data_IF_098341823739
#
_entry.id   IF_098341823739
#
_cell.length_a   1.000
_cell.length_b   1.000
_cell.length_c   1.000
_cell.angle_alpha   90.00
_cell.angle_beta   90.00
_cell.angle_gamma   90.00
#
_symmetry.space_group_name_H-M   'P 1'
#
loop_
_entity.id
_entity.type
_entity.pdbx_description
1 polymer ?
#
# COMPACT_ATOMS: atom_id res chain seq x y z
N UNK A 1 22.30 23.70 14.50
CA UNK A 1 21.56 23.91 13.11
C UNK A 1 20.55 22.30 13.09
N UNK A 2 19.30 22.84 13.26
CA UNK A 2 18.20 21.59 13.53
C UNK A 2 18.42 20.97 11.63
N UNK A 3 18.20 19.71 11.88
CA UNK A 3 18.54 18.30 11.00
C UNK A 3 16.99 17.97 10.18
N UNK A 4 16.34 18.37 8.93
CA UNK A 4 15.30 18.04 8.24
C UNK A 4 14.59 16.90 9.21
N UNK A 5 15.33 15.73 9.84
CA UNK A 5 14.95 14.91 10.53
C UNK A 5 14.33 14.86 11.44
N UNK A 6 14.96 15.82 12.03
CA UNK A 6 14.35 16.48 13.36
C UNK A 6 12.63 16.99 13.53
N UNK A 7 12.21 17.44 12.34
CA UNK A 7 10.99 18.37 12.27
C UNK A 7 9.95 17.65 10.94
N UNK A 8 10.97 17.12 9.95
CA UNK A 8 9.71 16.57 9.42
C UNK A 8 8.67 15.79 9.52
N UNK A 9 7.34 15.29 9.27
CA UNK A 9 6.72 14.82 10.15
C UNK A 9 6.27 13.16 9.16
N UNK A 10 6.66 13.51 7.67
CA UNK A 10 6.35 12.82 6.75
C UNK A 10 7.95 11.61 6.81
N UNK A 11 7.04 10.34 7.33
CA UNK A 11 8.22 9.28 6.53
C UNK A 11 8.58 8.73 5.27
N UNK A 12 9.70 9.01 4.63
CA UNK A 12 9.47 8.37 3.51
C UNK A 12 9.15 6.53 3.30
N UNK A 13 8.63 6.44 2.73
CA UNK A 13 8.14 4.29 2.54
C UNK A 13 9.85 4.03 2.43
N UNK A 14 9.67 2.81 2.83
CA UNK A 14 11.08 2.17 3.21
C UNK A 14 11.09 0.86 2.44
N UNK A 15 12.23 0.68 2.20
CA UNK A 15 12.46 -0.79 1.38
C UNK A 15 12.05 -0.85 -0.34
N UNK A 16 12.24 -2.39 -1.09
CA UNK A 16 12.44 -2.47 -2.08
C UNK A 16 10.93 -2.65 -2.52
N UNK A 17 10.45 -1.78 -3.89
CA UNK A 17 9.54 -2.40 -4.36
C UNK A 17 9.34 -4.17 -5.12
N UNK A 18 8.33 -4.36 -4.83
CA UNK A 18 8.00 -5.77 -5.14
C UNK A 18 6.45 -5.85 -5.74
N UNK A 19 6.24 -7.09 -6.67
CA UNK A 19 5.50 -7.28 -7.97
C UNK A 19 4.31 -7.15 -6.74
N UNK A 20 2.50 -7.22 -7.23
CA UNK A 20 1.77 -7.42 -6.57
C UNK A 20 1.40 -9.16 -6.56
N UNK A 21 2.07 -9.81 -7.89
CA UNK A 21 2.05 -10.97 -7.48
C UNK A 21 2.38 -11.78 -6.53
N UNK A 22 3.79 -11.27 -6.08
CA UNK A 22 4.57 -11.82 -4.63
C UNK A 22 3.95 -11.92 -3.13
N UNK A 23 2.87 -10.68 -3.32
CA UNK A 23 2.02 -10.74 -1.95
C UNK A 23 0.76 -11.06 -1.98
N UNK A 24 0.29 -11.73 -2.96
CA UNK A 24 -1.10 -12.66 -3.14
C UNK A 24 -0.76 -13.86 -2.33
N UNK A 25 -2.06 -14.42 -1.49
CA UNK A 25 -2.69 -14.97 -0.69
C UNK A 25 -1.57 -15.17 0.70
N UNK A 26 -0.64 -14.11 0.40
CA UNK A 26 0.25 -14.21 2.14
C UNK A 26 -0.26 -13.57 2.85
N UNK A 27 0.23 -13.11 4.28
CA UNK A 27 -0.06 -12.56 4.97
C UNK A 27 0.43 -11.40 5.00
N UNK A 28 0.07 -10.03 4.88
CA UNK A 28 1.29 -9.22 5.43
C UNK A 28 0.42 -7.94 6.12
N UNK A 29 1.24 -7.55 6.63
CA UNK A 29 0.98 -5.96 7.71
C UNK A 29 0.80 -4.92 6.80
N UNK A 30 -0.42 -4.31 6.82
CA UNK A 30 -0.35 -2.98 5.89
C UNK A 30 -0.31 -1.60 6.69
N UNK A 31 1.01 -0.80 6.64
CA UNK A 31 1.58 0.44 7.75
C UNK A 31 1.10 1.13 7.10
N UNK A 32 0.77 1.68 5.92
CA UNK A 32 0.48 3.02 5.57
C UNK A 32 0.39 3.09 3.69
N UNK A 33 -0.26 3.75 3.14
CA UNK A 33 -0.69 4.25 2.01
C UNK A 33 -0.29 5.98 1.58
N UNK A 34 -0.34 5.63 0.38
CA UNK A 34 -0.50 7.24 -0.57
C UNK A 34 -1.28 6.68 -1.61
N UNK A 35 -2.50 7.43 -1.95
CA UNK A 35 -3.12 8.01 -3.09
C UNK A 35 -2.63 8.69 -4.42
N UNK A 36 -2.25 8.19 -5.56
CA UNK A 36 -1.92 9.46 -6.47
C UNK A 36 -2.67 9.11 -7.79
N UNK A 37 -3.03 10.36 -9.03
CA UNK A 37 -3.67 10.21 -9.87
C UNK A 37 -2.70 9.52 -10.83
N UNK A 38 -3.32 8.61 -11.28
CA UNK A 38 -2.44 7.58 -12.98
C UNK A 38 -2.16 8.28 -13.65
N UNK A 39 -0.83 8.65 -14.07
CA UNK A 39 -0.48 8.90 -15.58
C UNK A 39 -0.54 8.70 -16.93
N UNK A 40 -0.97 6.91 -16.68
CA UNK A 40 -1.53 6.15 -17.70
C UNK A 40 -2.88 6.10 -17.96
N UNK A 41 -3.53 6.26 -17.06
CA UNK A 41 -5.26 6.49 -16.96
C UNK A 41 -5.95 7.54 -16.86
N UNK A 42 -6.12 8.40 -17.32
CA UNK A 42 -7.01 9.45 -17.48
C UNK A 42 -7.98 9.04 -16.41
N UNK A 43 -8.50 9.93 -15.26
CA UNK A 43 -9.20 10.18 -14.00
C UNK A 43 -9.73 8.77 -13.26
N UNK A 44 -8.54 7.79 -13.59
CA UNK A 44 -7.78 6.81 -12.71
C UNK A 44 -6.57 7.09 -11.67
N UNK A 45 -6.82 6.88 -10.09
CA UNK A 45 -5.87 6.68 -9.21
C UNK A 45 -5.03 5.28 -9.33
N UNK A 46 -3.95 5.71 -8.02
CA UNK A 46 -2.91 4.05 -8.10
C UNK A 46 -3.14 4.42 -6.87
N UNK A 47 -2.90 3.46 -6.10
CA UNK A 47 -2.33 3.63 -4.49
C UNK A 47 -0.86 2.63 -4.43
N UNK A 48 0.44 3.68 -3.59
CA UNK A 48 1.43 2.63 -3.64
C UNK A 48 1.20 2.29 -1.99
N UNK A 49 1.58 1.09 -1.41
CA UNK A 49 1.17 0.70 0.20
C UNK A 49 2.46 0.58 0.55
N UNK A 50 2.66 0.79 1.62
CA UNK A 50 4.07 0.14 2.16
C UNK A 50 3.37 -1.25 3.21
N UNK A 51 3.90 -2.38 3.31
CA UNK A 51 3.95 -3.35 3.69
C UNK A 51 4.92 -4.12 4.54
N UNK A 52 4.63 -4.65 5.49
CA UNK A 52 5.78 -5.85 5.97
C UNK A 52 5.60 -7.39 5.52
N UNK A 53 6.17 -7.74 5.09
CA UNK A 53 5.75 -9.16 4.50
C UNK A 53 7.17 -9.99 4.74
N UNK A 54 7.27 -11.27 5.71
CA UNK A 54 7.96 -12.20 6.65
C UNK A 54 9.39 -11.06 7.16
N UNK A 55 8.61 -10.41 8.08
CA UNK A 55 9.61 -9.29 8.60
C UNK A 55 10.27 -7.86 7.85
N UNK A 56 9.76 -8.33 6.57
CA UNK A 56 10.58 -7.11 5.44
C UNK A 56 9.62 -6.02 4.92
N UNK A 57 10.02 -5.12 5.36
CA UNK A 57 9.46 -3.70 4.86
C UNK A 57 9.38 -3.76 3.31
N UNK A 58 8.16 -3.08 2.63
CA UNK A 58 8.25 -3.38 1.15
C UNK A 58 7.22 -2.38 0.80
N UNK A 59 7.29 -2.22 -0.79
CA UNK A 59 6.43 -1.35 -1.43
C UNK A 59 5.62 -2.29 -2.44
N UNK A 60 4.04 -1.94 -2.56
CA UNK A 60 3.51 -2.48 -3.92
C UNK A 60 2.93 -1.09 -4.64
N UNK A 61 2.37 -1.97 -5.63
CA UNK A 61 1.60 -0.40 -6.50
C UNK A 61 0.70 -1.27 -6.80
N UNK A 62 -0.70 -0.56 -6.64
CA UNK A 62 -1.81 -1.28 -7.07
C UNK A 62 -2.52 0.04 -7.53
N UNK A 63 -3.13 0.00 -8.75
CA UNK A 63 -4.66 0.66 -9.46
C UNK A 63 -6.08 -0.08 -9.76
N UNK A 64 -5.73 -1.07 -8.23
CA UNK A 64 -7.40 -2.11 -7.89
C UNK A 64 -7.87 -0.45 -7.20
N UNK A 65 -9.13 -0.69 -7.92
CA UNK A 65 -10.61 0.68 -7.31
C UNK A 65 -11.10 -0.22 -5.91
N UNK A 66 -10.87 -1.59 -6.27
CA UNK A 66 -11.16 -2.12 -4.72
C UNK A 66 -10.41 -2.01 -3.70
N UNK A 67 -9.23 -2.49 -3.84
CA UNK A 67 -8.27 -2.26 -2.72
C UNK A 67 -8.01 -0.57 -2.09
N UNK A 68 -8.21 0.04 -3.45
CA UNK A 68 -8.03 1.72 -3.33
C UNK A 68 -9.51 2.20 -2.44
N UNK A 69 -10.63 1.72 -2.51
CA UNK A 69 -11.61 1.93 -2.35
C UNK A 69 -11.67 1.31 0.00
N UNK A 70 -11.11 0.34 -0.07
CA UNK A 70 -11.01 -0.45 1.22
C UNK A 70 -9.90 -0.09 2.21
N UNK A 71 -8.93 0.59 1.64
CA UNK A 71 -7.52 1.20 2.38
C UNK A 71 -8.27 2.80 2.59
N UNK A 72 -8.77 3.23 1.88
CA UNK A 72 -9.26 4.68 2.03
C UNK A 72 -10.39 4.53 3.31
N UNK A 73 -11.54 3.52 2.91
CA UNK A 73 -12.73 3.63 4.11
C UNK A 73 -11.98 2.65 5.32
N UNK A 74 -11.27 1.90 5.84
CA UNK A 74 -10.59 2.14 6.71
C UNK A 74 -9.15 2.12 7.34
N UNK A 75 -8.65 3.27 6.83
CA UNK A 75 -7.59 3.99 6.70
C UNK A 75 -7.10 4.53 8.36
N UNK A 76 -8.44 4.79 8.89
CA UNK A 76 -7.77 4.99 10.46
C UNK A 76 -7.45 4.08 11.75
N UNK A 77 -8.12 2.42 10.87
CA UNK A 77 -7.00 1.12 11.64
C UNK A 77 -5.47 1.01 10.94
N UNK A 78 -4.92 1.31 10.53
CA UNK A 78 -3.79 1.56 10.24
C UNK A 78 -2.66 1.51 11.14
N UNK A 79 -1.87 0.63 11.61
CA UNK A 79 -1.36 -0.65 10.89
C UNK A 79 -2.74 -1.66 10.78
N UNK A 80 -3.04 -2.46 10.12
CA UNK A 80 -3.80 -3.93 9.95
C UNK A 80 -3.07 -5.03 9.14
N UNK A 81 -3.42 -6.22 10.13
CA UNK A 81 -3.06 -7.17 9.40
C UNK A 81 -3.91 -7.96 8.28
N UNK A 82 -3.50 -8.25 6.98
CA UNK A 82 -4.41 -8.44 6.20
C UNK A 82 -4.04 -9.81 5.18
N UNK A 83 -4.58 -10.42 4.15
CA UNK A 83 -4.25 -11.16 2.72
C UNK A 83 -5.19 -10.15 1.98
N UNK A 84 -3.64 -10.14 1.08
CA UNK A 84 -4.85 -9.84 -0.66
C UNK A 84 -4.85 -10.97 -1.09
N UNK A 85 -6.25 -11.16 -1.71
CA UNK A 85 -6.66 -12.04 -2.40
C UNK A 85 -7.24 -11.75 -3.73
N UNK A 86 -6.43 -12.50 -4.82
CA UNK A 86 -7.55 -12.30 -6.30
C UNK A 86 -8.91 -13.00 -6.39
N UNK A 87 -9.85 -12.49 -6.63
CA UNK A 87 -11.46 -12.76 -6.04
C UNK A 87 -11.67 -12.86 -7.95
N UNK A 88 -11.71 -13.69 -9.15
CA UNK A 88 -12.39 -13.33 -10.07
C UNK A 88 -11.20 -12.23 -11.00
N UNK A 89 -11.73 -11.30 -11.50
CA UNK A 89 -11.17 -10.11 -12.06
C UNK A 89 -10.51 -8.84 -11.50
N UNK A 90 -10.59 -8.81 -9.72
CA UNK A 90 -10.24 -8.01 -9.27
C UNK A 90 -9.49 -8.35 -7.27
N UNK A 91 -9.19 -7.28 -7.00
CA UNK A 91 -8.32 -7.60 -5.45
C UNK A 91 -9.14 -7.00 -4.57
N UNK A 92 -8.76 -7.99 -3.16
CA UNK A 92 -9.20 -7.52 -2.25
C UNK A 92 -8.60 -7.81 -0.98
N UNK A 93 -8.60 -7.09 -0.38
CA UNK A 93 -8.32 -7.18 1.51
C UNK A 93 -9.50 -8.25 1.62
N UNK A 94 -9.03 -9.12 2.51
CA UNK A 94 -9.58 -10.13 3.42
C UNK A 94 -9.03 -10.77 4.34
#
# INVERSE_FOLDING_TARGET
MKRFSDFAREKPFEGDKIPMADVLNREITVLGYKKRPSKQKEGKNYITLQIEIEGKRRIIFTGSDVLISQVEEYKDELPFVTVIKKINNFYSFT
#
